data_IF_457621904833
#
_entry.id   IF_457621904833
#
_cell.length_a   1.000
_cell.length_b   1.000
_cell.length_c   1.000
_cell.angle_alpha   90.00
_cell.angle_beta   90.00
_cell.angle_gamma   90.00
#
_symmetry.space_group_name_H-M   'P 1'
#
loop_
_entity.id
_entity.type
_entity.pdbx_description
1 polymer ?
#
# COMPACT_ATOMS: atom_id res chain seq x y z
N UNK A 1 -5.29 -18.71 17.36
CA UNK A 1 -4.42 -18.15 16.45
C UNK A 1 -4.98 -17.98 15.04
N UNK A 2 -4.82 -16.75 15.02
CA UNK A 2 -5.21 -16.55 13.46
C UNK A 2 -4.32 -17.39 12.80
N UNK A 3 -5.15 -17.98 11.37
CA UNK A 3 -4.09 -18.73 10.52
C UNK A 3 -4.51 -17.55 8.94
N UNK A 4 -4.92 -16.77 8.77
CA UNK A 4 -4.91 -15.62 7.70
C UNK A 4 -3.80 -15.43 7.47
N UNK A 5 -3.57 -16.04 5.87
CA UNK A 5 -2.55 -14.88 5.06
C UNK A 5 -3.39 -13.92 4.35
N UNK A 6 -2.59 -12.72 4.34
CA UNK A 6 -3.07 -11.92 3.82
C UNK A 6 -2.87 -11.79 2.76
N UNK A 7 -3.39 -11.66 1.66
CA UNK A 7 -3.08 -11.41 -0.28
C UNK A 7 -2.74 -10.46 -0.05
N UNK A 8 -1.57 -10.35 -1.21
CA UNK A 8 -1.11 -9.31 -1.75
C UNK A 8 -2.49 -8.30 -2.45
N UNK A 9 -2.27 -7.07 -2.90
CA UNK A 9 -3.42 -5.97 -3.46
C UNK A 9 -2.54 -5.64 -4.21
N UNK A 10 -3.19 -5.21 -5.68
CA UNK A 10 -2.77 -4.40 -6.85
C UNK A 10 -2.32 -2.72 -6.69
N UNK A 11 -1.71 -1.92 -7.38
CA UNK A 11 -2.37 -0.65 -7.52
C UNK A 11 -3.47 -0.04 -7.77
N UNK A 12 -3.84 -1.04 -8.65
CA UNK A 12 -5.55 -0.42 -7.94
C UNK A 12 -6.51 -0.91 -7.78
N UNK A 13 -5.94 -2.28 -6.54
CA UNK A 13 -6.99 -1.95 -5.48
C UNK A 13 -6.70 -1.51 -4.33
N UNK A 14 -5.31 -0.88 -4.48
CA UNK A 14 -5.12 0.20 -3.43
C UNK A 14 -5.27 1.54 -3.26
N UNK A 15 -5.33 1.86 -4.14
CA UNK A 15 -6.09 3.37 -5.11
C UNK A 15 -7.03 3.54 -4.82
N UNK A 16 -7.99 1.89 -5.15
CA UNK A 16 -9.57 2.79 -4.38
C UNK A 16 -9.70 2.70 -3.31
N UNK A 17 -9.27 1.70 -2.31
CA UNK A 17 -9.05 1.55 -1.20
C UNK A 17 -8.61 2.59 -0.25
N UNK A 18 -7.77 3.40 -0.54
CA UNK A 18 -7.68 4.79 0.05
C UNK A 18 -8.20 5.88 -0.47
N UNK A 19 -8.98 6.02 -1.55
CA UNK A 19 -9.45 6.83 -2.54
C UNK A 19 -8.55 7.60 -3.00
N UNK A 20 -7.39 7.28 -3.36
CA UNK A 20 -6.60 8.07 -4.20
C UNK A 20 -6.09 7.68 -5.65
N UNK A 21 -5.58 8.69 -6.44
CA UNK A 21 -4.41 8.15 -7.46
C UNK A 21 -3.85 7.68 -7.56
N UNK A 22 -3.07 7.02 -8.78
CA UNK A 22 -2.08 6.47 -8.62
C UNK A 22 -1.01 7.31 -8.52
N UNK A 23 -1.05 8.32 -9.17
CA UNK A 23 0.53 9.34 -8.92
C UNK A 23 0.68 9.79 -7.44
N UNK A 24 -0.50 9.51 -6.57
CA UNK A 24 -0.12 9.86 -5.40
C UNK A 24 1.01 8.50 -4.64
N UNK A 25 0.17 7.45 -4.87
CA UNK A 25 0.73 6.24 -4.19
C UNK A 25 2.06 5.83 -4.76
N UNK A 26 2.65 6.25 -5.83
CA UNK A 26 3.66 6.16 -6.29
C UNK A 26 4.39 7.20 -5.75
N UNK A 27 4.15 8.63 -5.19
CA UNK A 27 4.74 9.57 -4.60
C UNK A 27 4.83 8.73 -2.91
N UNK A 28 3.97 8.56 -2.66
CA UNK A 28 4.19 7.97 -1.48
C UNK A 28 5.06 7.08 -1.26
N UNK A 29 5.01 5.77 -2.23
CA UNK A 29 6.19 5.03 -1.88
C UNK A 29 8.10 5.53 -2.17
N UNK A 30 7.46 6.26 -2.74
CA UNK A 30 8.87 7.13 -3.45
C UNK A 30 9.83 7.87 -1.80
N UNK A 31 9.00 9.12 -2.05
CA UNK A 31 9.04 9.86 -0.66
C UNK A 31 8.40 10.03 0.55
N UNK A 32 7.71 8.84 1.40
CA UNK A 32 6.97 9.12 3.04
C UNK A 32 6.79 7.91 3.16
N UNK A 33 7.70 6.21 2.02
CA UNK A 33 8.00 5.44 3.06
C UNK A 33 7.03 4.40 3.07
N UNK A 34 5.98 4.52 2.16
CA UNK A 34 4.78 3.44 1.88
C UNK A 34 5.00 2.30 1.80
N UNK A 35 4.81 1.50 2.64
CA UNK A 35 4.94 -0.17 2.24
C UNK A 35 4.37 -0.69 1.32
N UNK A 36 5.44 -1.47 0.09
CA UNK A 36 4.95 -1.87 -0.95
C UNK A 36 6.18 -3.07 -1.55
N UNK A 37 5.59 -3.44 -2.44
CA UNK A 37 6.57 -4.61 -2.98
C UNK A 37 6.54 -4.50 -4.24
N UNK A 38 7.56 -4.43 -4.88
CA UNK A 38 7.89 -4.26 -6.59
C UNK A 38 8.06 -5.58 -7.15
N UNK A 39 7.00 -6.46 -7.99
CA UNK A 39 6.98 -7.43 -8.20
C UNK A 39 7.46 -7.58 -10.12
N UNK A 40 8.71 -7.31 -10.39
CA UNK A 40 8.36 -7.15 -11.77
C UNK A 40 8.05 -6.26 -12.04
N UNK A 41 7.15 -5.70 -12.93
CA UNK A 41 6.38 -4.59 -13.10
C UNK A 41 5.47 -3.74 -12.39
N UNK A 42 4.77 -4.64 -11.52
CA UNK A 42 3.96 -4.73 -10.47
C UNK A 42 4.14 -4.22 -9.07
N UNK A 43 3.30 -3.35 -8.54
CA UNK A 43 3.41 -3.05 -7.31
C UNK A 43 2.63 -3.97 -6.80
N UNK A 44 2.50 -4.16 -5.50
CA UNK A 44 1.94 -5.09 -4.28
C UNK A 44 2.16 -4.41 -3.16
N UNK A 45 0.55 -4.64 -2.95
CA UNK A 45 0.52 -3.90 -1.22
C UNK A 45 -0.14 -4.75 0.03
N UNK A 46 0.07 -4.97 1.14
CA UNK A 46 -0.51 -5.60 1.99
C UNK A 46 -1.35 -4.53 2.97
N UNK A 47 -2.87 -4.59 2.96
CA UNK A 47 -3.63 -3.46 3.41
C UNK A 47 -3.20 -3.83 4.52
N UNK A 48 -3.06 -4.48 5.66
CA UNK A 48 -2.30 -4.57 6.86
C UNK A 48 -1.55 -3.42 7.40
N UNK A 49 -0.17 -3.56 6.34
CA UNK A 49 1.02 -2.56 6.53
C UNK A 49 0.66 -1.56 5.79
N UNK A 50 -0.36 -1.54 5.02
CA UNK A 50 -0.37 0.48 4.77
C UNK A 50 -1.24 1.22 5.84
N UNK A 51 -1.93 0.07 5.98
CA UNK A 51 -3.30 0.84 7.81
C UNK A 51 -2.15 1.64 8.49
N UNK A 52 -1.49 0.54 8.73
CA UNK A 52 -0.19 0.46 10.25
C UNK A 52 0.30 1.71 10.01
N UNK A 53 0.87 2.15 8.25
CA UNK A 53 1.44 3.64 8.39
C UNK A 53 0.95 4.47 7.98
N UNK A 54 -0.33 4.56 7.54
CA UNK A 54 -1.40 6.00 7.41
C UNK A 54 -1.36 6.30 9.20
N UNK A 55 -1.98 4.98 9.66
CA UNK A 55 -2.85 5.13 11.43
C UNK A 55 -0.82 5.98 11.85
N UNK A 56 0.38 5.68 11.53
CA UNK A 56 1.50 6.17 12.12
C UNK A 56 1.82 7.55 11.65
N UNK A 57 0.79 8.15 10.18
CA UNK A 57 0.94 9.66 10.13
C UNK A 57 1.50 9.94 9.45
N UNK A 58 2.15 8.49 8.49
CA UNK A 58 3.20 8.65 7.65
C UNK A 58 2.81 9.48 6.19
N UNK A 59 1.27 9.08 6.07
CA UNK A 59 0.71 9.97 4.52
C UNK A 59 0.71 11.54 4.46
N UNK A 60 1.34 12.25 5.44
CA UNK A 60 0.73 13.59 5.29
C UNK A 60 1.81 14.09 4.24
#
# INVERSE_FOLDING_TARGET
MDNTIERWVSMRDITEYLGINRDTVLTWIAKRGMPAVKVGRLWKFKISEVDAWMKAGHAD
#
